data_IF_451234328075
#
_entry.id   IF_451234328075
#
_cell.length_a   1.000
_cell.length_b   1.000
_cell.length_c   1.000
_cell.angle_alpha   90.00
_cell.angle_beta   90.00
_cell.angle_gamma   90.00
#
_symmetry.space_group_name_H-M   'P 1'
#
loop_
_entity.id
_entity.type
_entity.pdbx_description
1 polymer ?
#
# COMPACT_ATOMS: atom_id res chain seq x y z
N UNK A 1 -39.08 5.93 5.62
CA UNK A 1 -37.95 5.15 5.89
C UNK A 1 -37.93 4.51 6.62
N UNK A 2 -36.97 3.36 6.23
CA UNK A 2 -36.57 2.16 7.39
C UNK A 2 -35.58 2.97 7.85
N UNK A 3 -35.55 1.77 9.35
CA UNK A 3 -34.07 1.97 10.50
C UNK A 3 -33.15 1.51 10.14
N UNK A 4 -33.28 0.53 8.83
CA UNK A 4 -31.85 0.41 8.21
C UNK A 4 -31.28 1.34 7.28
N UNK A 5 -32.67 2.71 6.38
CA UNK A 5 -32.40 3.78 6.33
C UNK A 5 -31.55 4.78 6.65
N UNK A 6 -32.28 5.14 8.09
CA UNK A 6 -31.55 5.97 9.04
C UNK A 6 -29.80 5.54 9.62
N UNK A 7 -29.92 4.15 9.87
CA UNK A 7 -28.69 3.83 10.33
C UNK A 7 -27.57 3.44 8.86
N UNK A 8 -27.77 3.39 7.89
CA UNK A 8 -27.13 3.81 6.79
C UNK A 8 -26.66 5.48 6.25
N UNK A 9 -27.23 6.32 6.50
CA UNK A 9 -27.51 7.68 6.75
C UNK A 9 -26.73 8.87 7.51
N UNK A 10 -26.57 8.13 8.95
CA UNK A 10 -25.93 8.50 10.28
C UNK A 10 -24.68 7.12 9.98
N UNK A 11 -24.34 6.41 9.36
CA UNK A 11 -23.18 5.78 9.17
C UNK A 11 -22.23 6.73 8.00
N UNK A 12 -23.04 6.80 7.23
CA UNK A 12 -22.27 7.82 6.14
C UNK A 12 -22.04 9.68 6.56
N UNK A 13 -22.49 9.67 6.99
CA UNK A 13 -22.57 11.09 7.92
C UNK A 13 -21.00 11.47 8.88
N UNK A 14 -20.94 10.27 9.85
CA UNK A 14 -19.85 9.99 10.19
C UNK A 14 -18.59 9.79 9.88
N UNK A 15 -18.95 8.99 8.07
CA UNK A 15 -17.85 8.33 7.77
C UNK A 15 -17.54 9.78 6.84
N UNK A 16 -17.90 10.92 6.84
CA UNK A 16 -18.10 12.28 5.83
C UNK A 16 -17.38 12.99 6.39
N UNK A 17 -17.77 13.03 8.15
CA UNK A 17 -16.85 14.08 8.57
C UNK A 17 -15.87 13.70 9.61
N UNK A 18 -15.13 12.30 9.34
CA UNK A 18 -14.40 11.76 9.69
C UNK A 18 -12.98 12.27 8.37
N UNK A 19 -13.72 11.48 6.86
CA UNK A 19 -12.85 11.97 6.11
C UNK A 19 -12.43 13.69 5.83
N UNK A 20 -13.45 14.49 6.28
CA UNK A 20 -13.33 15.80 5.96
C UNK A 20 -11.94 16.21 7.19
N UNK A 21 -12.39 15.72 8.78
CA UNK A 21 -11.14 16.21 9.23
C UNK A 21 -10.26 15.42 9.29
N UNK A 22 -9.37 14.58 8.51
CA UNK A 22 -8.42 13.41 8.51
C UNK A 22 -7.72 14.23 6.78
N UNK A 23 -8.70 14.77 6.32
CA UNK A 23 -8.12 15.34 4.47
C UNK A 23 -7.21 16.35 4.64
N UNK A 24 -7.54 17.45 6.49
CA UNK A 24 -6.81 18.53 5.93
C UNK A 24 -5.48 18.37 6.42
N UNK A 25 -5.08 19.15 6.28
CA UNK A 25 -2.98 19.68 6.37
C UNK A 25 -3.46 19.92 8.15
N UNK A 26 -2.07 19.01 8.68
CA UNK A 26 -1.53 19.64 9.87
C UNK A 26 -2.11 18.00 10.99
N UNK A 27 -3.00 17.46 10.73
CA UNK A 27 -3.37 16.60 11.35
C UNK A 27 -2.73 16.09 12.47
N UNK A 28 -1.37 15.37 11.92
CA UNK A 28 -0.14 15.42 12.72
C UNK A 28 0.42 16.30 13.41
N UNK A 29 0.73 17.22 13.01
CA UNK A 29 1.20 18.74 13.51
C UNK A 29 0.22 19.57 14.78
N UNK A 30 -0.85 19.30 14.70
CA UNK A 30 -1.98 19.48 15.81
C UNK A 30 -1.76 18.51 16.90
N UNK A 31 -1.56 16.99 16.48
CA UNK A 31 -1.19 16.33 17.57
C UNK A 31 0.13 16.69 18.10
N UNK A 32 1.51 17.25 17.19
CA UNK A 32 3.07 17.57 17.83
C UNK A 32 2.63 18.86 18.67
N UNK A 33 1.98 19.74 17.99
CA UNK A 33 1.91 20.75 19.18
C UNK A 33 0.98 20.27 20.75
N UNK A 34 -0.03 20.00 20.59
CA UNK A 34 -0.62 19.54 21.93
C UNK A 34 0.67 18.87 22.57
N UNK A 35 1.90 18.02 22.37
CA UNK A 35 2.71 17.81 23.35
C UNK A 35 3.14 18.16 24.47
N UNK A 36 3.61 19.40 24.49
CA UNK A 36 3.61 20.47 25.15
C UNK A 36 2.57 20.72 26.25
N UNK A 37 1.36 20.06 25.79
CA UNK A 37 0.43 20.22 27.19
C UNK A 37 -0.35 18.68 27.33
N UNK A 38 0.27 18.04 27.14
CA UNK A 38 -0.24 16.47 27.13
C UNK A 38 0.67 16.12 28.24
N UNK A 39 -0.20 15.45 29.21
CA UNK A 39 0.66 14.49 30.04
C UNK A 39 1.56 13.26 29.66
N UNK A 40 2.97 13.27 29.19
CA UNK A 40 3.97 12.20 29.17
C UNK A 40 4.38 11.74 30.27
N UNK A 41 3.81 9.90 29.64
CA UNK A 41 4.01 8.69 30.55
C UNK A 41 4.94 8.07 30.32
N UNK A 42 5.57 7.22 30.83
CA UNK A 42 6.75 6.14 31.05
C UNK A 42 6.40 4.85 30.66
N UNK A 43 6.43 4.48 29.92
CA UNK A 43 6.13 2.83 29.69
C UNK A 43 7.52 1.82 29.82
N UNK A 44 7.14 0.60 30.31
CA UNK A 44 7.94 -0.21 29.93
C UNK A 44 7.96 -0.47 29.07
N UNK A 45 8.59 -1.06 27.74
CA UNK A 45 8.60 -1.47 26.44
C UNK A 45 8.03 -2.93 26.34
N UNK A 46 7.85 -3.59 26.83
CA UNK A 46 7.36 -4.97 27.57
C UNK A 46 5.56 -4.24 27.65
N UNK A 47 5.12 -3.46 28.07
CA UNK A 47 3.87 -2.75 28.17
C UNK A 47 3.34 -2.86 26.51
N UNK A 48 3.98 -1.92 26.25
CA UNK A 48 3.92 -1.92 24.46
C UNK A 48 3.95 -3.04 23.78
N UNK A 49 3.26 -3.14 22.48
CA UNK A 49 3.05 -3.95 21.81
C UNK A 49 3.02 -3.79 20.33
N UNK A 50 3.09 -4.12 18.75
CA UNK A 50 3.34 -3.82 17.92
C UNK A 50 2.03 -4.00 17.28
N UNK A 51 2.11 -2.80 16.25
CA UNK A 51 0.53 -2.34 15.92
C UNK A 51 0.09 -3.62 15.14
N UNK A 52 -1.47 -4.04 15.62
CA UNK A 52 -1.86 -5.13 14.86
C UNK A 52 -2.10 -4.86 13.24
N UNK A 53 -2.42 -3.66 13.23
CA UNK A 53 -2.67 -3.61 11.46
C UNK A 53 -1.47 -3.61 10.46
N UNK A 54 -0.43 -3.08 10.85
CA UNK A 54 0.83 -3.08 10.16
C UNK A 54 2.22 -3.79 10.31
N UNK A 55 1.80 -4.74 11.94
CA UNK A 55 3.06 -5.40 12.10
C UNK A 55 3.81 -6.54 10.75
N UNK A 56 2.71 -6.79 9.94
CA UNK A 56 3.45 -7.51 9.35
C UNK A 56 4.72 -6.76 7.84
N UNK A 57 4.01 -5.77 8.35
CA UNK A 57 4.76 -5.11 7.43
C UNK A 57 6.39 -4.91 8.08
N UNK A 58 7.66 -5.20 7.47
CA UNK A 58 9.36 -5.51 7.55
C UNK A 58 10.01 -4.37 7.88
N UNK A 59 10.45 -3.60 8.76
CA UNK A 59 11.57 -2.06 8.30
C UNK A 59 12.78 -2.90 8.69
N UNK A 60 13.72 -1.92 7.51
CA UNK A 60 14.98 -2.71 7.15
C UNK A 60 15.78 -1.97 8.71
N UNK A 61 16.82 -3.04 8.50
CA UNK A 61 17.82 -3.23 9.59
C UNK A 61 18.44 -1.92 9.74
N UNK A 62 19.20 -1.49 8.88
CA UNK A 62 19.86 0.02 8.60
C UNK A 62 19.13 1.28 9.54
N UNK A 63 18.16 1.57 8.98
CA UNK A 63 16.85 2.50 9.41
C UNK A 63 16.89 2.50 11.03
N UNK A 64 16.22 1.16 11.45
CA UNK A 64 16.72 0.35 12.85
C UNK A 64 18.00 0.67 13.65
N UNK A 65 19.00 0.92 12.99
CA UNK A 65 20.45 0.92 13.17
C UNK A 65 20.58 2.40 13.55
N UNK A 66 20.23 3.16 12.40
CA UNK A 66 20.42 4.75 12.32
C UNK A 66 19.50 5.05 13.90
N UNK A 67 18.35 4.68 13.54
CA UNK A 67 17.25 5.39 15.08
C UNK A 67 18.03 4.51 16.57
N UNK A 68 18.50 3.24 16.42
CA UNK A 68 19.83 3.18 17.74
C UNK A 68 20.52 4.16 17.77
N UNK A 69 21.36 4.78 16.94
CA UNK A 69 22.85 5.32 17.20
C UNK A 69 21.62 7.16 17.44
N UNK A 70 20.87 7.26 17.21
CA UNK A 70 20.19 8.62 17.62
C UNK A 70 19.47 8.81 19.01
N UNK A 71 19.06 7.16 19.01
CA UNK A 71 18.72 7.18 20.44
C UNK A 71 19.88 7.08 21.97
N UNK A 72 20.76 6.75 21.16
CA UNK A 72 21.67 6.76 22.62
C UNK A 72 22.38 7.88 22.41
N UNK A 73 22.12 8.54 21.35
CA UNK A 73 23.31 10.10 21.32
C UNK A 73 22.08 11.34 22.28
N UNK A 74 21.23 10.97 22.06
CA UNK A 74 20.30 11.95 22.15
C UNK A 74 18.83 11.46 22.99
N UNK A 75 18.65 10.71 23.17
CA UNK A 75 17.98 10.10 23.91
C UNK A 75 15.94 10.17 22.72
N UNK A 76 15.01 9.25 23.61
CA UNK A 76 14.05 10.03 22.26
C UNK A 76 13.18 11.27 22.60
N UNK A 77 13.60 11.55 21.58
CA UNK A 77 13.56 13.54 21.76
C UNK A 77 11.58 13.36 21.76
N UNK A 78 11.02 12.58 20.74
CA UNK A 78 9.31 12.75 20.51
C UNK A 78 8.74 11.44 21.29
N UNK A 79 7.94 11.74 22.52
CA UNK A 79 7.47 10.61 22.57
C UNK A 79 6.23 9.84 21.55
N UNK A 80 6.38 8.16 21.76
CA UNK A 80 5.58 7.99 21.35
C UNK A 80 4.05 7.91 20.96
N UNK A 81 3.09 7.65 20.89
CA UNK A 81 1.79 7.94 20.53
C UNK A 81 1.58 6.16 20.93
N UNK A 82 0.77 6.08 21.76
CA UNK A 82 -0.22 4.66 21.76
C UNK A 82 -1.72 5.13 22.14
N UNK A 83 -2.19 3.47 21.81
CA UNK A 83 -3.23 3.10 22.69
C UNK A 83 -3.79 1.88 23.40
N UNK A 84 -4.32 2.01 24.48
CA UNK A 84 -4.76 0.96 25.49
C UNK A 84 -5.17 -0.17 24.05
N UNK A 85 -4.58 -1.03 24.59
CA UNK A 85 -5.31 -2.69 23.68
C UNK A 85 -5.70 -3.25 24.50
N UNK A 86 -5.27 -3.54 25.49
CA UNK A 86 -5.50 -4.19 26.73
C UNK A 86 -5.42 -4.26 28.07
N UNK A 87 -6.12 -4.24 29.10
CA UNK A 87 -5.67 -3.97 30.57
C UNK A 87 -3.98 -3.88 30.69
N UNK A 88 -3.04 -2.57 30.56
CA UNK A 88 -2.34 -3.23 30.93
C UNK A 88 -1.34 -2.98 29.50
N UNK A 89 -1.61 -2.97 28.63
CA UNK A 89 -1.05 -3.14 27.10
C UNK A 89 -2.15 -2.24 26.18
N UNK A 90 -0.46 -1.74 25.70
CA UNK A 90 -0.90 -0.49 24.97
C UNK A 90 -0.28 -0.69 23.02
N UNK A 91 -0.63 -0.12 22.42
CA UNK A 91 -0.36 -0.43 20.86
C UNK A 91 0.32 0.73 20.19
N UNK A 92 1.33 0.66 20.06
CA UNK A 92 1.93 1.83 19.29
C UNK A 92 0.86 2.33 17.89
N UNK A 93 1.14 3.58 17.67
CA UNK A 93 0.47 4.16 16.87
C UNK A 93 1.20 4.92 16.11
N UNK A 94 1.87 5.72 16.49
CA UNK A 94 2.83 6.33 15.86
C UNK A 94 4.07 6.46 16.97
N UNK A 95 5.51 6.19 16.09
CA UNK A 95 6.82 6.01 16.18
C UNK A 95 7.62 4.46 16.73
N UNK A 96 6.66 3.62 15.64
CA UNK A 96 6.65 1.79 15.45
C UNK A 96 8.34 1.81 15.60
N UNK A 97 9.17 2.47 14.41
CA UNK A 97 10.49 2.52 14.44
C UNK A 97 11.02 2.72 15.69
N UNK A 98 10.27 3.44 16.39
CA UNK A 98 11.80 4.22 17.62
C UNK A 98 11.24 2.89 18.64
N UNK A 99 10.00 2.55 19.01
CA UNK A 99 9.72 1.65 19.79
C UNK A 99 10.82 0.58 19.72
N UNK A 100 10.87 -0.17 18.27
CA UNK A 100 11.38 -1.10 17.96
C UNK A 100 13.03 -1.08 18.60
N UNK A 101 13.75 -0.27 18.11
CA UNK A 101 15.10 0.51 18.33
C UNK A 101 15.22 0.40 19.89
N UNK A 102 14.20 0.97 20.72
CA UNK A 102 14.48 1.14 22.23
C UNK A 102 14.18 -0.28 22.67
N UNK A 103 13.49 -1.05 22.37
CA UNK A 103 13.18 -2.49 22.49
C UNK A 103 14.69 -3.83 21.89
N UNK A 104 15.60 -2.97 21.19
CA UNK A 104 16.63 -3.61 21.21
C UNK A 104 17.76 -3.10 22.12
N UNK A 105 17.70 -1.86 22.74
CA UNK A 105 18.73 -1.28 22.91
C UNK A 105 18.61 -1.52 24.61
N UNK A 106 17.24 -2.67 25.16
CA UNK A 106 17.19 -2.95 26.48
C UNK A 106 16.57 -1.64 27.15
N UNK A 107 15.87 -0.44 26.47
CA UNK A 107 15.22 0.36 27.30
C UNK A 107 14.22 0.13 28.15
N UNK A 108 14.82 0.63 29.49
CA UNK A 108 13.35 -0.10 30.64
C UNK A 108 12.26 0.89 30.55
N UNK A 109 12.44 2.26 30.27
CA UNK A 109 10.96 3.12 30.07
C UNK A 109 11.32 4.20 28.76
N UNK A 110 10.16 3.89 27.98
CA UNK A 110 10.25 4.94 26.86
C UNK A 110 8.88 6.10 27.24
N UNK A 111 9.23 7.08 26.74
CA UNK A 111 8.16 8.73 26.44
C UNK A 111 6.92 8.06 25.91
N UNK A 112 5.51 8.29 26.54
CA UNK A 112 4.50 7.88 25.34
C UNK A 112 3.24 9.08 25.95
N UNK A 113 2.50 9.54 25.22
CA UNK A 113 1.30 10.05 24.83
C UNK A 113 0.28 8.69 25.05
N UNK A 114 -0.67 8.38 25.90
CA UNK A 114 -1.76 7.31 25.83
C UNK A 114 -2.57 8.50 25.35
N UNK A 115 -3.50 7.92 23.80
CA UNK A 115 -4.76 7.85 23.45
C UNK A 115 -5.74 7.18 23.37
N UNK A 116 -7.08 7.51 23.43
CA UNK A 116 -8.14 6.66 23.51
C UNK A 116 -8.72 7.03 21.95
N UNK A 117 -7.99 6.29 20.64
CA UNK A 117 -8.61 6.02 19.40
C UNK A 117 -8.91 4.48 19.56
N UNK A 118 -10.18 4.46 18.73
CA UNK A 118 -10.26 3.27 18.23
C UNK A 118 -9.83 2.92 17.06
N UNK A 119 -10.22 1.73 16.09
CA UNK A 119 -9.12 0.94 15.35
C UNK A 119 -9.69 2.21 14.06
N UNK A 120 -10.67 2.22 13.60
CA UNK A 120 -11.23 2.98 12.74
C UNK A 120 -10.13 4.90 12.35
N UNK A 121 -10.13 5.61 13.50
CA UNK A 121 -9.28 6.72 13.87
C UNK A 121 -7.67 6.42 14.25
N UNK A 122 -7.16 5.16 14.67
CA UNK A 122 -5.78 4.88 14.58
C UNK A 122 -5.43 4.39 13.14
N UNK A 123 -6.44 3.69 11.76
CA UNK A 123 -5.92 3.66 10.74
C UNK A 123 -5.90 4.70 9.90
N UNK A 124 -6.78 5.71 10.38
CA UNK A 124 -6.88 7.34 9.57
C UNK A 124 -5.23 7.94 10.09
N UNK A 125 -5.13 7.71 11.54
CA UNK A 125 -4.00 8.65 11.95
C UNK A 125 -2.48 8.10 11.13
N UNK A 126 -2.29 6.63 11.19
CA UNK A 126 -1.33 5.66 10.41
C UNK A 126 -1.34 6.56 8.72
N UNK A 127 -2.85 6.62 8.32
CA UNK A 127 -2.50 7.27 7.13
C UNK A 127 -2.46 8.65 7.17
N UNK A 128 -2.66 9.46 7.60
CA UNK A 128 -1.83 11.04 7.66
C UNK A 128 -0.18 11.21 8.15
N UNK A 129 -0.32 10.01 9.09
CA UNK A 129 1.62 9.86 9.54
C UNK A 129 2.44 9.57 7.75
N UNK A 130 1.85 8.57 7.30
CA UNK A 130 2.35 8.46 5.67
C UNK A 130 2.24 9.66 5.04
N UNK A 131 1.13 10.03 5.07
CA UNK A 131 1.05 11.06 4.25
C UNK A 131 2.29 12.62 4.35
N UNK A 132 2.56 12.72 5.80
CA UNK A 132 3.14 14.05 6.08
C UNK A 132 4.66 13.27 5.92
N UNK A 133 4.89 11.95 6.58
CA UNK A 133 5.92 11.59 6.48
C UNK A 133 6.68 10.68 4.90
N UNK A 134 8.11 11.29 4.32
CA UNK A 134 8.38 11.03 3.00
C UNK A 134 8.82 9.95 3.20
N UNK A 135 9.31 9.07 4.47
CA UNK A 135 9.54 7.65 4.61
C UNK A 135 9.13 6.75 5.15
N UNK A 136 8.07 6.71 4.81
CA UNK A 136 6.89 5.74 5.15
C UNK A 136 7.11 4.53 4.28
N UNK A 137 6.66 3.51 5.23
CA UNK A 137 6.92 1.95 4.73
C UNK A 137 5.46 1.50 2.78
N UNK A 138 5.92 1.34 2.34
CA UNK A 138 4.57 1.41 0.96
C UNK A 138 3.77 0.49 1.15
N UNK A 139 4.39 -0.77 2.00
CA UNK A 139 3.76 -2.08 2.49
C UNK A 139 2.31 -1.57 3.96
N UNK A 140 3.11 -0.54 4.39
CA UNK A 140 2.41 -0.24 5.77
C UNK A 140 1.04 0.59 5.16
N UNK A 141 1.33 1.37 4.06
CA UNK A 141 0.81 2.29 3.77
C UNK A 141 -0.46 1.24 3.03
N UNK A 142 0.10 0.24 1.91
CA UNK A 142 -0.80 -0.18 1.21
C UNK A 142 -1.98 -1.43 2.43
N UNK A 143 -1.15 -2.01 3.67
CA UNK A 143 -2.00 -2.75 4.36
C UNK A 143 -3.18 -1.59 5.07
N UNK A 144 -3.03 -0.59 5.83
CA UNK A 144 -3.77 0.64 6.16
C UNK A 144 -4.81 0.59 5.63
N UNK A 145 -4.57 1.04 3.93
CA UNK A 145 -5.78 1.11 2.98
C UNK A 145 -6.68 -0.38 2.45
N UNK A 146 -5.75 -1.51 2.70
CA UNK A 146 -6.87 -2.60 2.93
C UNK A 146 -7.76 -2.81 3.99
N UNK A 147 -7.13 -2.49 5.27
CA UNK A 147 -7.90 -2.21 6.64
C UNK A 147 -9.47 -1.23 6.35
N UNK A 148 -8.77 0.07 6.04
CA UNK A 148 -9.98 0.93 5.45
C UNK A 148 -10.97 0.29 5.07
N UNK A 149 -10.49 0.29 3.58
CA UNK A 149 -11.36 -0.30 2.38
C UNK A 149 -12.40 -1.66 2.83
N UNK A 150 -11.55 -2.87 3.35
CA UNK A 150 -12.35 -4.22 3.78
C UNK A 150 -12.98 -3.95 5.01
N UNK A 151 -12.52 -3.18 6.20
CA UNK A 151 -12.96 -3.36 7.81
C UNK A 151 -14.32 -2.15 7.66
N UNK A 152 -14.08 -0.92 7.40
CA UNK A 152 -14.33 0.59 7.50
C UNK A 152 -15.43 0.47 6.42
N UNK A 153 -15.25 -0.24 5.33
CA UNK A 153 -15.83 0.50 3.38
C UNK A 153 -15.54 1.35 3.14
N UNK A 154 -14.46 2.13 3.21
CA UNK A 154 -13.78 3.20 2.49
C UNK A 154 -13.59 3.14 1.23
N UNK A 155 -14.02 4.15 0.21
CA UNK A 155 -14.09 3.91 -0.94
C UNK A 155 -12.53 4.46 -1.62
N UNK A 156 -12.12 3.65 -2.45
CA UNK A 156 -10.89 4.35 -3.22
C UNK A 156 -10.68 5.94 -3.21
N UNK A 157 -11.40 6.66 -3.70
CA UNK A 157 -11.76 7.82 -3.69
C UNK A 157 -11.69 8.64 -2.31
N UNK A 158 -12.34 8.46 -1.22
CA UNK A 158 -12.13 8.59 0.45
C UNK A 158 -10.84 8.41 1.05
N UNK A 159 -10.16 7.32 0.68
CA UNK A 159 -8.29 7.15 1.02
C UNK A 159 -8.04 8.10 -0.02
N UNK A 160 -8.31 8.20 -1.14
CA UNK A 160 -7.34 9.44 -2.24
C UNK A 160 -6.97 10.78 -1.57
N UNK A 161 -8.39 11.12 -0.96
CA UNK A 161 -8.64 12.35 -0.30
C UNK A 161 -7.49 12.15 0.98
N UNK A 162 -7.56 11.95 1.46
CA UNK A 162 -6.84 11.86 2.93
C UNK A 162 -5.54 11.52 2.83
N UNK A 163 -5.23 10.91 2.00
CA UNK A 163 -3.68 10.49 1.78
C UNK A 163 -3.28 11.87 0.45
N UNK A 164 -3.95 12.64 -0.09
CA UNK A 164 -3.56 13.68 -1.34
C UNK A 164 -3.04 13.18 -2.20
N UNK A 165 -3.67 12.08 -2.95
CA UNK A 165 -3.17 11.50 -3.94
C UNK A 165 -4.49 11.10 -5.18
N UNK A 166 -4.02 10.39 -5.92
CA UNK A 166 -5.31 9.96 -6.72
C UNK A 166 -5.37 8.59 -6.82
N UNK A 167 -6.56 8.00 -6.99
CA UNK A 167 -7.54 6.83 -6.68
C UNK A 167 -6.80 5.94 -7.84
N UNK A 168 -5.66 6.42 -8.72
CA UNK A 168 -5.11 5.02 -8.93
C UNK A 168 -3.94 4.94 -8.35
N UNK A 169 -3.50 6.15 -7.55
CA UNK A 169 -2.05 5.55 -6.72
C UNK A 169 -2.22 4.95 -5.89
N UNK A 170 -3.85 4.63 -5.02
CA UNK A 170 -4.52 4.18 -3.94
C UNK A 170 -4.43 2.46 -4.70
N UNK A 171 -4.80 2.46 -5.56
CA UNK A 171 -4.76 1.06 -6.22
C UNK A 171 -3.41 0.92 -6.74
N UNK A 172 -2.10 1.21 -7.26
CA UNK A 172 -1.28 0.68 -6.78
C UNK A 172 -0.49 0.46 -5.54
N UNK A 173 -1.11 1.09 -4.38
CA UNK A 173 -0.76 0.26 -3.32
C UNK A 173 -1.06 -0.82 -2.45
N UNK A 174 -2.58 -0.59 -2.61
CA UNK A 174 -3.17 -2.46 -2.85
C UNK A 174 -2.37 -3.27 -4.00
N UNK A 175 -1.85 -2.84 -4.76
CA UNK A 175 -1.39 -3.91 -5.91
C UNK A 175 -0.32 -4.56 -5.14
N UNK A 176 0.41 -4.26 -4.73
CA UNK A 176 1.46 -4.34 -3.71
C UNK A 176 1.63 -5.84 -2.85
N UNK A 177 0.12 -5.99 -2.46
CA UNK A 177 0.10 -6.91 -1.36
C UNK A 177 -0.46 -8.13 -2.02
N UNK A 178 -0.42 -8.54 -3.24
CA UNK A 178 -0.53 -9.32 -3.88
C UNK A 178 0.83 -9.42 -4.78
N UNK A 179 1.74 -9.19 -4.53
CA UNK A 179 2.84 -9.83 -4.39
C UNK A 179 3.67 -10.56 -3.63
N UNK A 180 4.77 -11.38 -4.46
CA UNK A 180 5.45 -12.50 -4.16
C UNK A 180 5.78 -12.18 -2.83
N UNK A 181 5.75 -13.07 -1.40
CA UNK A 181 6.19 -12.68 0.01
C UNK A 181 7.60 -11.91 -0.49
N UNK A 182 8.48 -12.49 -0.53
CA UNK A 182 9.84 -12.44 -1.05
C UNK A 182 9.73 -10.65 -1.43
N UNK A 183 9.01 -10.55 -2.58
CA UNK A 183 9.19 -8.94 -2.78
C UNK A 183 8.76 -8.45 -2.20
N UNK A 184 7.43 -8.19 -1.26
CA UNK A 184 6.57 -7.66 -0.57
C UNK A 184 7.82 -7.03 0.74
N UNK A 185 8.63 -8.12 1.16
CA UNK A 185 9.46 -7.94 1.91
C UNK A 185 11.04 -6.92 1.30
N UNK A 186 11.36 -7.07 -0.28
CA UNK A 186 11.90 -6.56 -0.55
C UNK A 186 12.03 -5.33 -0.54
N UNK A 187 10.08 -4.85 -0.98
CA UNK A 187 9.94 -3.61 -0.54
C UNK A 187 9.48 -2.65 0.52
N UNK A 188 9.32 -3.97 1.56
CA UNK A 188 9.18 -3.36 3.10
C UNK A 188 10.60 -2.83 3.54
N UNK A 189 11.53 -3.24 3.20
CA UNK A 189 12.96 -3.33 3.39
C UNK A 189 13.78 -2.23 2.42
N UNK A 190 12.80 -1.13 1.89
CA UNK A 190 13.41 -0.34 1.14
C UNK A 190 14.75 -1.10 0.27
N UNK A 191 14.93 -2.35 -0.40
CA UNK A 191 15.81 -3.12 -1.08
C UNK A 191 15.18 -2.83 -2.69
N UNK A 192 13.62 -3.11 -2.92
CA UNK A 192 13.11 -3.01 -3.88
C UNK A 192 12.31 -1.45 -3.93
N UNK A 193 12.50 0.01 -4.58
CA UNK A 193 11.40 0.62 -4.47
C UNK A 193 10.28 0.97 -4.93
N UNK A 194 9.22 1.77 -4.34
CA UNK A 194 7.99 2.08 -4.71
C UNK A 194 7.60 2.14 -6.17
N UNK A 195 8.24 2.89 -6.79
CA UNK A 195 8.53 2.79 -8.43
C UNK A 195 8.95 1.64 -9.00
N UNK A 196 9.74 1.28 -8.91
CA UNK A 196 9.98 -0.31 -9.41
C UNK A 196 8.76 -1.87 -9.26
N UNK A 197 8.59 -1.45 -7.48
CA UNK A 197 7.35 -2.37 -7.59
C UNK A 197 6.34 -2.38 -8.26
N UNK A 198 5.62 -0.92 -8.50
CA UNK A 198 4.88 -0.58 -9.30
C UNK A 198 4.44 -0.66 -10.54
N UNK A 199 5.84 -0.33 -11.43
CA UNK A 199 5.94 -0.88 -12.52
C UNK A 199 5.74 -2.24 -12.56
N UNK A 200 5.87 -3.49 -12.04
CA UNK A 200 6.04 -4.60 -12.32
C UNK A 200 4.55 -5.46 -11.29
N UNK A 201 3.85 -4.82 -10.72
CA UNK A 201 2.93 -5.07 -10.04
C UNK A 201 1.87 -5.19 -10.74
N UNK A 202 1.71 -5.42 -11.93
CA UNK A 202 0.56 -6.17 -12.84
C UNK A 202 0.90 -6.98 -13.51
N UNK A 203 2.43 -7.92 -13.33
CA UNK A 203 2.95 -8.98 -14.07
C UNK A 203 2.80 -10.42 -13.55
N UNK A 204 2.79 -11.79 -14.26
CA UNK A 204 2.58 -12.51 -13.75
C UNK A 204 3.42 -12.80 -13.00
N UNK A 205 3.62 -13.55 -11.94
CA UNK A 205 4.96 -14.04 -10.77
C UNK A 205 6.16 -14.39 -11.24
N UNK A 206 5.83 -14.90 -12.26
CA UNK A 206 7.01 -15.36 -13.02
C UNK A 206 7.61 -14.08 -14.21
N UNK A 207 6.87 -13.32 -14.45
CA UNK A 207 8.01 -11.89 -15.44
C UNK A 207 8.28 -10.99 -14.56
N UNK A 208 7.47 -11.11 -12.80
CA UNK A 208 7.83 -10.23 -11.62
C UNK A 208 9.07 -10.81 -11.08
N UNK A 209 9.91 -12.17 -10.69
CA UNK A 209 10.58 -12.76 -11.06
C UNK A 209 12.15 -12.05 -11.65
N UNK A 210 11.70 -12.56 -12.91
CA UNK A 210 12.90 -12.43 -13.97
C UNK A 210 13.06 -10.67 -13.77
N UNK A 211 12.11 -9.96 -13.91
CA UNK A 211 12.24 -8.73 -14.03
C UNK A 211 13.21 -7.94 -12.65
N UNK A 212 12.92 -8.44 -11.37
CA UNK A 212 13.15 -8.21 -10.19
C UNK A 212 15.32 -8.61 -9.91
N UNK A 213 15.25 -9.60 -10.85
CA UNK A 213 16.78 -10.29 -10.89
C UNK A 213 17.46 -9.45 -11.88
N UNK A 214 16.60 -8.79 -12.91
CA UNK A 214 17.21 -7.94 -14.18
C UNK A 214 17.66 -6.55 -13.37
N UNK A 215 16.45 -5.74 -12.73
CA UNK A 215 16.54 -4.93 -11.54
C UNK A 215 18.09 -5.04 -10.69
N UNK A 216 18.26 -6.04 -10.40
CA UNK A 216 19.58 -6.36 -9.19
C UNK A 216 20.73 -6.32 -9.72
N UNK A 217 20.69 -6.67 -11.29
CA UNK A 217 21.83 -7.29 -11.90
C UNK A 217 22.33 -6.00 -12.54
N UNK A 218 21.75 -5.42 -12.96
CA UNK A 218 22.06 -4.30 -13.85
C UNK A 218 21.93 -2.76 -13.65
N UNK A 219 20.98 -2.93 -12.32
CA UNK A 219 20.74 -1.38 -11.74
C UNK A 219 19.84 -1.01 -12.39
N UNK A 220 18.57 -1.37 -12.43
CA UNK A 220 17.91 -0.78 -13.34
C UNK A 220 17.22 0.49 -12.98
N UNK A 221 16.97 1.28 -14.01
CA UNK A 221 16.29 2.85 -13.59
C UNK A 221 14.78 2.16 -13.40
N UNK A 222 13.47 2.64 -12.85
CA UNK A 222 12.28 2.57 -12.88
C UNK A 222 11.93 3.10 -13.90
N UNK A 223 12.34 3.71 -15.00
CA UNK A 223 11.98 4.10 -16.22
C UNK A 223 12.15 2.80 -17.28
N UNK A 224 13.37 2.09 -17.22
CA UNK A 224 13.55 0.99 -17.95
C UNK A 224 13.12 0.00 -17.35
N UNK A 225 12.71 -0.11 -16.10
CA UNK A 225 11.92 -1.50 -15.59
C UNK A 225 10.04 -1.19 -15.98
N UNK A 226 9.75 0.07 -16.49
CA UNK A 226 8.63 0.00 -17.08
C UNK A 226 8.58 0.15 -18.22
N UNK A 227 9.45 0.07 -18.84
CA UNK A 227 9.66 -0.26 -20.28
C UNK A 227 9.74 -1.97 -20.72
N UNK A 228 10.40 -2.43 -19.89
CA UNK A 228 10.38 -4.16 -19.66
C UNK A 228 9.32 -4.69 -19.54
N UNK A 229 8.22 -3.89 -18.71
CA UNK A 229 7.52 -4.41 -17.78
C UNK A 229 5.73 -4.14 -18.71
N UNK A 230 6.42 -2.91 -19.48
CA UNK A 230 5.50 -2.84 -20.80
C UNK A 230 5.62 -3.95 -22.20
N UNK A 231 6.64 -4.36 -22.18
CA UNK A 231 7.20 -5.15 -23.34
C UNK A 231 6.47 -6.51 -23.10
N UNK A 232 6.53 -7.00 -21.46
CA UNK A 232 6.01 -8.30 -21.30
C UNK A 232 4.58 -8.33 -21.25
N UNK A 233 3.94 -7.29 -20.86
CA UNK A 233 2.45 -7.35 -20.76
C UNK A 233 1.57 -7.02 -22.78
N UNK A 234 2.65 -6.62 -23.66
CA UNK A 234 2.27 -6.70 -24.58
C UNK A 234 2.13 -8.02 -25.54
N UNK A 235 3.80 -8.51 -24.75
CA UNK A 235 3.50 -10.23 -24.94
C UNK A 235 2.47 -10.81 -24.92
N UNK A 236 1.90 -10.65 -23.94
CA UNK A 236 0.84 -11.51 -23.14
C UNK A 236 -0.54 -11.39 -23.68
N UNK A 237 -0.63 -10.00 -23.64
CA UNK A 237 -1.84 -9.29 -25.01
C UNK A 237 -1.76 -9.99 -25.97
N UNK A 238 -0.56 -10.29 -26.77
CA UNK A 238 -0.65 -10.66 -28.35
C UNK A 238 -1.17 -12.00 -28.09
N UNK A 239 -0.37 -13.09 -27.28
CA UNK A 239 -0.78 -14.18 -26.68
C UNK A 239 -2.22 -14.66 -26.39
N UNK A 240 -2.68 -13.80 -25.81
CA UNK A 240 -4.09 -14.04 -25.32
C UNK A 240 -5.36 -13.28 -26.62
N UNK A 241 -5.13 -13.10 -27.50
CA UNK A 241 -5.77 -12.43 -28.85
C UNK A 241 -5.77 -13.76 -29.55
N UNK A 242 -6.34 -14.69 -30.24
CA UNK A 242 -6.72 -15.38 -30.71
C UNK A 242 -6.21 -15.11 -32.06
N UNK A 243 -6.63 -13.80 -32.64
CA UNK A 243 -6.28 -13.43 -33.81
C UNK A 243 -7.01 -11.83 -33.72
N UNK A 244 -6.10 -11.11 -34.50
CA UNK A 244 -5.76 -9.73 -34.81
C UNK A 244 -6.50 -9.14 -36.53
N UNK A 245 -7.15 -7.99 -36.47
CA UNK A 245 -8.05 -7.59 -37.42
C UNK A 245 -7.60 -6.25 -37.75
N UNK A 246 -7.06 -6.37 -38.95
CA UNK A 246 -6.50 -5.14 -39.34
C UNK A 246 -7.22 -4.81 -41.20
N UNK A 247 -7.56 -3.58 -40.91
CA UNK A 247 -8.35 -3.05 -42.50
C UNK A 247 -7.38 -2.43 -42.69
N UNK A 248 -6.66 -2.90 -44.85
CA UNK A 248 -5.62 -2.09 -45.38
C UNK A 248 -6.48 -2.00 -46.47
N UNK A 249 -6.93 -0.65 -46.93
CA UNK A 249 -7.31 -0.38 -48.43
C UNK A 249 -8.80 -1.34 -48.48
N UNK A 250 -8.94 -1.72 -49.51
CA UNK A 250 -10.38 -2.68 -49.77
C UNK A 250 -10.23 -4.36 -49.29
N UNK A 251 -9.21 -4.47 -48.33
CA UNK A 251 -8.89 -5.64 -48.10
C UNK A 251 -8.78 -5.94 -46.19
N UNK A 252 -9.25 -6.94 -45.40
CA UNK A 252 -9.67 -7.24 -44.36
C UNK A 252 -8.24 -8.35 -44.23
N UNK A 253 -7.05 -7.92 -43.50
CA UNK A 253 -6.50 -8.70 -42.69
C UNK A 253 -6.29 -9.33 -41.34
N UNK A 254 -6.60 -10.87 -41.37
CA UNK A 254 -6.76 -12.03 -40.24
C UNK A 254 -5.63 -12.22 -39.61
N UNK A 255 -4.79 -12.04 -38.70
CA UNK A 255 -3.92 -12.55 -38.42
C UNK A 255 -4.17 -13.48 -37.03
N UNK A 256 -4.23 -14.71 -37.21
CA UNK A 256 -4.77 -15.67 -36.18
C UNK A 256 -2.63 -16.41 -35.46
N UNK A 257 -3.28 -16.81 -34.46
CA UNK A 257 -2.23 -17.16 -33.72
C UNK A 257 -2.29 -18.79 -33.01
N UNK A 258 -1.70 -19.59 -34.00
CA UNK A 258 -1.83 -21.21 -33.42
C UNK A 258 -2.66 -21.80 -34.67
N UNK A 259 -2.43 -22.72 -35.12
CA UNK A 259 -2.84 -23.47 -36.26
C UNK A 259 -4.33 -23.89 -35.97
N UNK A 260 -4.39 -24.42 -34.73
CA UNK A 260 -6.08 -24.93 -33.66
C UNK A 260 -6.86 -23.64 -34.78
N UNK A 261 -6.44 -22.33 -33.79
CA UNK A 261 -6.98 -21.33 -34.12
C UNK A 261 -7.61 -20.55 -35.44
N UNK A 262 -6.38 -20.87 -35.98
CA UNK A 262 -6.52 -20.69 -37.70
C UNK A 262 -7.82 -21.46 -38.13
N UNK A 263 -7.67 -22.93 -38.00
CA UNK A 263 -8.62 -23.58 -38.92
C UNK A 263 -9.89 -23.09 -37.89
N UNK A 264 -10.06 -23.21 -37.32
CA UNK A 264 -11.49 -22.68 -36.87
C UNK A 264 -11.96 -21.58 -36.69
N UNK A 265 -11.34 -20.74 -36.93
CA UNK A 265 -11.64 -19.09 -37.57
C UNK A 265 -11.92 -19.31 -39.09
N UNK A 266 -11.32 -19.54 -39.73
CA UNK A 266 -11.50 -19.84 -41.34
C UNK A 266 -12.60 -21.00 -41.44
N UNK A 267 -12.75 -21.72 -40.88
CA UNK A 267 -14.05 -22.56 -41.07
C UNK A 267 -15.12 -21.74 -41.09
N UNK A 268 -15.35 -20.48 -39.45
CA UNK A 268 -16.28 -19.53 -39.24
C UNK A 268 -16.41 -18.75 -40.33
N UNK A 269 -15.46 -18.26 -40.50
CA UNK A 269 -15.24 -17.09 -41.89
C UNK A 269 -15.86 -17.53 -43.33
N UNK A 270 -15.96 -18.99 -43.35
CA UNK A 270 -15.91 -19.41 -45.21
C UNK A 270 -17.92 -19.75 -44.43
N UNK A 271 -18.33 -20.27 -43.51
CA UNK A 271 -19.81 -20.64 -43.30
C UNK A 271 -20.62 -19.11 -43.21
N UNK A 272 -19.45 -18.13 -43.07
CA UNK A 272 -20.36 -16.55 -42.85
C UNK A 272 -20.12 -16.14 -44.11
N UNK A 273 -19.71 -16.02 -45.01
CA UNK A 273 -19.44 -16.15 -46.66
C UNK A 273 -20.12 -16.71 -47.49
N UNK A 274 -20.82 -18.38 -47.38
CA UNK A 274 -21.91 -18.85 -47.63
C UNK A 274 -23.06 -18.67 -47.42
N UNK A 275 -23.05 -17.74 -46.41
CA UNK A 275 -24.76 -17.58 -46.23
C UNK A 275 -25.02 -16.14 -46.55
N UNK A 276 -24.02 -15.29 -46.83
CA UNK A 276 -23.67 -13.93 -47.50
C UNK A 276 -24.13 -14.05 -48.85
N UNK A 277 -23.16 -14.59 -49.63
CA UNK A 277 -23.30 -14.65 -50.90
C UNK A 277 -24.10 -16.47 -51.33
#
# INVERSE_FOLDING_TARGET
MTAEENKKTLIQSDLKSLIERFSKDDVISGIDKNYQRENVKYLSCDEIVDNSFIKDAKIDKETIKNIEKSIIERGIYNPLIVREYKKGKYEVIIGRKRWIASKKLDYKKIPVIIKNYDDQETLLILLCDARENKNFNPIEIALVIKHLADDFNYKKKDIAEILHVSSGQVSNYLSLLNMPKDVIYDISTNKLSFGHAKAISRLKEKDIKSIIKKIYDYNLSVRDTEKLAFKLEDKNVRIKREYVIRKKNKSIIIKVNGEENFNRIYKKINELLKKEF
#
